data_IF_583113174452
#
_entry.id   IF_583113174452
#
_cell.length_a   1.000
_cell.length_b   1.000
_cell.length_c   1.000
_cell.angle_alpha   90.00
_cell.angle_beta   90.00
_cell.angle_gamma   90.00
#
_symmetry.space_group_name_H-M   'P 1'
#
loop_
_entity.id
_entity.type
_entity.pdbx_description
1 polymer ?
#
# COMPACT_ATOMS: atom_id res chain seq x y z
N UNK A 1 -0.78 -8.90 9.79
CA UNK A 1 -1.22 -8.07 9.72
C UNK A 1 -0.30 -7.05 8.31
N UNK A 2 -0.88 -7.53 6.85
CA UNK A 2 0.33 -8.02 6.34
C UNK A 2 0.65 -6.79 4.61
N UNK A 3 0.41 -6.42 4.13
CA UNK A 3 0.40 -5.76 2.87
C UNK A 3 -0.18 -4.53 2.38
N UNK A 4 -1.20 -4.30 2.19
CA UNK A 4 -2.44 -3.62 2.13
C UNK A 4 -2.33 -2.59 2.93
N UNK A 5 -2.43 -2.78 4.18
CA UNK A 5 -1.99 -1.51 4.99
C UNK A 5 -0.69 -0.52 4.87
N UNK A 6 0.16 -1.42 4.67
CA UNK A 6 1.83 -0.78 4.58
C UNK A 6 1.60 0.31 2.80
N UNK A 7 0.85 -0.37 1.96
CA UNK A 7 0.76 0.17 0.77
C UNK A 7 -0.16 1.62 0.71
N UNK A 8 -1.54 1.25 1.34
CA UNK A 8 -2.08 2.37 1.46
C UNK A 8 -1.75 3.61 2.39
N UNK A 9 -0.64 3.37 3.54
CA UNK A 9 0.01 4.26 4.11
C UNK A 9 1.50 5.00 3.35
N UNK A 10 2.00 3.99 2.07
CA UNK A 10 3.00 4.30 1.85
C UNK A 10 4.15 4.06 2.83
N UNK A 11 3.81 3.22 3.48
CA UNK A 11 4.95 2.59 4.71
C UNK A 11 5.62 1.77 4.17
N UNK A 12 6.05 0.92 4.97
CA UNK A 12 7.78 -0.14 5.46
C UNK A 12 6.59 -1.22 5.41
N UNK A 13 6.53 -2.75 4.72
CA UNK A 13 6.01 -3.75 5.41
C UNK A 13 7.08 -4.43 6.20
N UNK A 14 6.62 -5.30 7.00
CA UNK A 14 7.23 -6.26 8.00
C UNK A 14 7.26 -7.99 7.14
N UNK A 15 8.37 -8.10 7.20
CA UNK A 15 8.99 -9.77 6.83
C UNK A 15 8.84 -10.64 7.78
N UNK A 16 8.52 -11.91 7.38
CA UNK A 16 8.66 -12.64 8.78
C UNK A 16 10.29 -12.92 8.57
N UNK A 17 10.13 -13.97 9.85
CA UNK A 17 12.13 -14.08 10.10
C UNK A 17 12.68 -15.41 8.88
N UNK A 18 11.71 -16.20 8.45
CA UNK A 18 11.75 -17.14 7.40
C UNK A 18 10.50 -16.64 6.29
N UNK A 19 10.43 -15.91 5.22
CA UNK A 19 9.67 -15.78 4.43
C UNK A 19 9.61 -16.63 3.55
N UNK A 20 8.50 -17.02 2.77
CA UNK A 20 8.31 -17.84 1.41
C UNK A 20 8.78 -16.50 0.43
N UNK A 21 8.85 -17.07 -0.95
CA UNK A 21 9.05 -16.45 -1.98
C UNK A 21 7.72 -15.12 -2.38
N UNK A 22 7.08 -15.45 -2.12
CA UNK A 22 5.37 -15.02 -2.08
C UNK A 22 5.40 -13.50 -1.44
N UNK A 23 5.82 -13.77 -0.13
CA UNK A 23 5.82 -12.83 1.05
C UNK A 23 7.04 -11.93 0.71
N UNK A 24 8.05 -12.36 0.07
CA UNK A 24 9.46 -12.02 -0.49
C UNK A 24 8.69 -10.77 -1.41
N UNK A 25 8.33 -11.58 -2.38
CA UNK A 25 7.77 -10.32 -3.45
C UNK A 25 7.24 -9.35 -3.57
N UNK A 26 5.81 -9.80 -2.53
CA UNK A 26 4.97 -8.36 -1.96
C UNK A 26 6.01 -7.58 -1.10
N UNK A 27 6.79 -8.06 -0.64
CA UNK A 27 7.63 -7.22 0.51
C UNK A 27 8.55 -6.12 -0.83
N UNK A 28 9.47 -6.63 -1.66
CA UNK A 28 9.87 -5.69 -2.74
C UNK A 28 9.18 -4.97 -3.30
N UNK A 29 7.67 -5.46 -3.86
CA UNK A 29 6.69 -4.22 -4.49
C UNK A 29 6.11 -3.04 -3.59
N UNK A 30 6.14 -3.08 -2.63
CA UNK A 30 6.12 -2.04 -0.93
C UNK A 30 7.03 -1.38 -1.05
N UNK A 31 7.89 -2.11 -1.02
CA UNK A 31 9.36 -1.01 -0.91
C UNK A 31 9.48 -0.41 -1.84
N UNK A 32 9.57 -0.96 -3.21
CA UNK A 32 9.51 0.37 -4.53
C UNK A 32 8.20 1.28 -4.47
N UNK A 33 7.01 1.24 -3.55
CA UNK A 33 6.33 2.06 -3.34
C UNK A 33 6.61 3.22 -2.59
N UNK A 34 7.53 2.71 -1.69
CA UNK A 34 7.64 3.30 -0.31
C UNK A 34 8.70 4.25 -0.77
N UNK A 35 10.17 3.72 -1.74
CA UNK A 35 11.27 4.40 -2.02
C UNK A 35 10.46 5.68 -3.07
N UNK A 36 9.10 5.57 -3.45
CA UNK A 36 8.59 6.92 -4.67
C UNK A 36 8.12 7.47 -3.26
N UNK A 37 7.46 7.59 -2.61
CA UNK A 37 6.08 8.16 -2.02
C UNK A 37 6.82 8.63 -0.23
N UNK A 38 7.64 7.77 0.21
CA UNK A 38 8.24 8.48 1.39
C UNK A 38 8.15 9.70 2.18
N UNK A 39 8.62 10.81 0.88
CA UNK A 39 8.73 11.84 1.23
C UNK A 39 7.70 12.62 0.83
N UNK A 40 6.79 12.33 -0.18
CA UNK A 40 5.45 12.77 -0.56
C UNK A 40 4.16 12.82 -0.14
N UNK A 41 4.00 14.15 0.14
CA UNK A 41 2.71 14.17 0.62
C UNK A 41 1.56 13.63 0.82
N UNK A 42 0.36 12.43 1.77
CA UNK A 42 -0.89 12.01 0.62
C UNK A 42 -1.57 13.05 0.93
N UNK A 43 -2.15 13.52 0.07
CA UNK A 43 -3.23 14.88 -0.10
C UNK A 43 -4.31 14.08 -0.17
N UNK A 44 -5.12 12.87 0.09
CA UNK A 44 -6.09 12.42 -0.03
C UNK A 44 -6.15 11.08 0.53
N UNK A 45 -7.65 11.04 1.15
CA UNK A 45 -7.80 9.62 1.60
C UNK A 45 -9.24 9.11 2.10
N UNK A 46 -9.40 7.93 1.26
CA UNK A 46 -10.84 8.02 1.23
C UNK A 46 -11.48 6.26 1.64
N UNK A 47 -12.90 5.90 1.99
CA UNK A 47 -13.18 4.99 1.80
C UNK A 47 -14.22 4.81 0.78
N UNK A 48 -14.10 3.46 0.50
CA UNK A 48 -14.85 2.89 -1.20
C UNK A 48 -15.90 2.59 -0.82
N UNK A 49 -15.94 1.75 -0.05
CA UNK A 49 -17.52 1.11 0.86
C UNK A 49 -17.66 1.21 2.03
N UNK A 50 -19.00 1.09 2.44
CA UNK A 50 -19.68 1.23 3.71
C UNK A 50 -19.09 0.93 5.15
N UNK A 51 -18.47 -0.33 4.84
CA UNK A 51 -17.34 -0.61 5.94
C UNK A 51 -16.35 -0.21 6.21
N UNK A 52 -15.72 0.56 4.81
CA UNK A 52 -14.49 1.36 5.28
C UNK A 52 -13.33 -0.16 4.98
N UNK A 53 -13.61 -1.31 4.02
CA UNK A 53 -12.52 -2.19 4.02
C UNK A 53 -11.97 -1.94 2.64
N UNK A 54 -12.27 -1.43 1.66
CA UNK A 54 -11.83 -0.63 0.14
C UNK A 54 -10.85 0.54 0.92
N UNK A 55 -10.30 0.82 0.88
CA UNK A 55 -9.97 2.60 0.76
C UNK A 55 -8.82 2.65 0.00
N UNK A 56 -8.70 4.17 -0.48
CA UNK A 56 -8.16 4.86 -1.47
C UNK A 56 -7.20 6.08 -0.66
N UNK A 57 -5.84 5.88 -1.12
CA UNK A 57 -4.70 6.79 -0.50
C UNK A 57 -4.17 8.05 -1.79
N UNK A 58 -3.82 9.01 -1.84
CA UNK A 58 -3.89 9.57 -2.98
C UNK A 58 -2.50 10.69 -2.44
N UNK A 59 -1.36 10.60 -3.09
CA UNK A 59 0.26 11.37 -2.86
C UNK A 59 -0.01 12.59 -4.25
N UNK A 60 0.61 13.73 -3.67
CA UNK A 60 0.89 14.61 -4.49
C UNK A 60 1.76 14.58 -5.43
N UNK A 61 2.29 13.89 -5.78
CA UNK A 61 3.31 13.62 -6.79
C UNK A 61 2.21 12.67 -8.41
N UNK A 62 0.79 12.46 -7.92
CA UNK A 62 -0.02 11.79 -8.53
C UNK A 62 0.15 10.09 -8.13
N UNK A 63 0.79 9.80 -7.23
CA UNK A 63 0.12 8.02 -7.23
C UNK A 63 -0.98 7.83 -6.27
N UNK A 64 -1.49 7.00 -6.61
CA UNK A 64 -2.93 6.93 -5.94
C UNK A 64 -2.82 5.01 -6.14
N UNK A 65 -3.24 4.99 -4.40
CA UNK A 65 -2.87 3.73 -4.00
C UNK A 65 -4.33 3.26 -3.58
N UNK A 66 -4.84 1.72 -3.96
CA UNK A 66 -6.32 1.12 -3.36
C UNK A 66 -6.00 0.36 -3.15
N UNK A 67 -6.58 0.04 -1.88
CA UNK A 67 -6.42 -1.13 -0.61
C UNK A 67 -7.52 -1.76 -0.45
N UNK A 68 -7.75 -3.36 -0.34
CA UNK A 68 -8.97 -3.90 0.01
C UNK A 68 -8.18 -4.82 1.49
N UNK A 69 -8.65 -4.20 2.69
CA UNK A 69 -8.16 -4.63 3.81
C UNK A 69 -8.16 -6.39 4.24
N UNK A 70 -9.57 -6.63 4.17
CA UNK A 70 -9.84 -7.91 4.01
C UNK A 70 -9.51 -9.29 3.02
N UNK A 71 -9.18 -8.91 2.01
CA UNK A 71 -8.28 -9.80 1.37
C UNK A 71 -6.75 -9.76 0.97
N UNK A 72 -6.95 -8.23 1.76
CA UNK A 72 -5.12 -8.34 1.56
C UNK A 72 -4.55 -7.72 0.17
N UNK A 73 -5.24 -7.56 -0.84
CA UNK A 73 -4.75 -6.84 -2.20
C UNK A 73 -4.86 -5.64 -2.12
N UNK A 74 -4.25 -5.35 -3.31
CA UNK A 74 -3.86 -3.58 -3.54
C UNK A 74 -3.77 -3.27 -4.59
N UNK A 75 -3.45 -2.39 -5.31
CA UNK A 75 -3.09 -1.51 -6.53
C UNK A 75 -2.42 -0.60 -6.50
N UNK A 76 -1.82 0.18 -7.72
CA UNK A 76 -1.33 1.35 -7.74
C UNK A 76 -1.45 1.65 -9.04
N UNK A 77 -1.73 3.27 -8.96
CA UNK A 77 -1.94 3.90 -10.43
C UNK A 77 -0.84 5.23 -10.34
N UNK A 78 -0.50 5.82 -11.53
CA UNK A 78 -0.14 7.21 -11.57
C UNK A 78 1.69 6.67 -11.56
N UNK A 79 2.68 7.82 -11.38
CA UNK A 79 3.96 7.34 -11.75
C UNK A 79 5.22 6.26 -11.04
#
# INVERSE_FOLDING_TARGET
>A
RSIAHAALNGAMPYLPIDPDEGQLQSCLEICRLHERVAGVEMTGHEMLDPAGRRRRSIFADGTIVEANLDSGEWSREGP
#
